data_IF_885165738200
#
_entry.id   IF_885165738200
#
_cell.length_a   1.000
_cell.length_b   1.000
_cell.length_c   1.000
_cell.angle_alpha   90.00
_cell.angle_beta   90.00
_cell.angle_gamma   90.00
#
_symmetry.space_group_name_H-M   'P 1'
#
loop_
_entity.id
_entity.type
_entity.pdbx_description
1 polymer ?
#
# COMPACT_ATOMS: atom_id res chain seq x y z
N UNK A 1 30.17 -15.10 -31.68
CA UNK A 1 28.94 -14.36 -31.89
C UNK A 1 27.76 -14.38 -31.59
N UNK A 2 27.29 -15.71 -31.47
CA UNK A 2 26.41 -16.37 -31.26
C UNK A 2 25.61 -16.02 -29.67
N UNK A 3 26.89 -16.00 -28.70
CA UNK A 3 26.46 -15.98 -27.32
C UNK A 3 26.37 -14.39 -27.21
N UNK A 4 26.74 -13.76 -27.71
CA UNK A 4 26.46 -11.95 -27.43
C UNK A 4 25.44 -11.26 -28.23
N UNK A 5 24.66 -12.06 -29.10
CA UNK A 5 23.40 -12.00 -29.70
C UNK A 5 22.35 -12.29 -28.51
N UNK A 6 22.81 -13.31 -27.98
CA UNK A 6 21.70 -14.33 -26.66
C UNK A 6 21.57 -12.92 -25.57
N UNK A 7 22.55 -12.84 -25.49
CA UNK A 7 23.30 -11.46 -24.13
C UNK A 7 22.55 -10.19 -24.47
N UNK A 8 22.31 -9.89 -25.73
CA UNK A 8 21.92 -8.65 -26.05
C UNK A 8 20.25 -8.73 -26.10
N UNK A 9 19.72 -9.83 -26.62
CA UNK A 9 18.35 -10.34 -26.76
C UNK A 9 17.98 -9.91 -25.02
N UNK A 10 18.65 -11.32 -24.17
CA UNK A 10 18.23 -11.32 -22.85
C UNK A 10 18.01 -9.58 -22.01
N UNK A 11 18.81 -9.20 -22.55
CA UNK A 11 19.06 -7.45 -21.29
C UNK A 11 17.85 -6.63 -21.99
N UNK A 12 17.38 -6.76 -22.85
CA UNK A 12 16.30 -5.80 -24.03
C UNK A 12 14.90 -6.32 -22.98
N UNK A 13 14.73 -7.79 -22.89
CA UNK A 13 13.16 -8.09 -22.18
C UNK A 13 13.59 -7.97 -20.85
N UNK A 14 14.57 -7.88 -19.99
CA UNK A 14 14.97 -7.33 -18.53
C UNK A 14 14.36 -6.17 -18.37
N UNK A 15 15.27 -5.22 -19.47
CA UNK A 15 14.96 -3.51 -19.39
C UNK A 15 13.07 -3.32 -19.41
N UNK A 16 12.31 -4.01 -20.45
CA UNK A 16 11.15 -4.00 -20.75
C UNK A 16 10.17 -4.10 -19.68
N UNK A 17 10.40 -5.58 -18.58
CA UNK A 17 9.67 -5.76 -17.48
C UNK A 17 10.40 -4.81 -16.29
N UNK A 18 11.30 -4.15 -16.17
CA UNK A 18 11.97 -3.12 -15.30
C UNK A 18 11.58 -2.34 -15.27
N UNK A 19 10.37 -1.47 -16.25
CA UNK A 19 9.81 -0.53 -17.19
C UNK A 19 8.54 -0.56 -16.20
N UNK A 20 8.08 -1.26 -16.79
CA UNK A 20 6.19 -1.70 -15.88
C UNK A 20 6.68 -1.91 -14.29
N UNK A 21 7.43 -2.40 -13.94
CA UNK A 21 7.49 -2.62 -12.64
C UNK A 21 7.98 -1.08 -11.58
N UNK A 22 9.05 -0.72 -12.26
CA UNK A 22 9.14 0.59 -12.06
C UNK A 22 7.63 2.05 -11.70
N UNK A 23 6.85 1.57 -12.79
CA UNK A 23 5.78 2.48 -12.35
C UNK A 23 4.94 2.04 -11.37
N UNK A 24 4.66 0.76 -11.05
CA UNK A 24 4.04 -0.10 -10.35
C UNK A 24 4.37 0.68 -8.76
N UNK A 25 5.59 0.39 -8.62
CA UNK A 25 6.37 0.67 -7.59
C UNK A 25 6.12 1.80 -7.30
N UNK A 26 6.50 3.45 -7.67
CA UNK A 26 6.04 4.66 -7.75
C UNK A 26 4.80 4.22 -7.22
N UNK A 27 3.70 4.43 -7.75
CA UNK A 27 2.12 4.23 -7.52
C UNK A 27 2.33 4.15 -5.83
N UNK A 28 2.97 2.59 -5.54
CA UNK A 28 3.30 2.06 -4.38
C UNK A 28 3.78 2.85 -3.05
N UNK A 29 4.85 3.02 -3.40
CA UNK A 29 5.95 4.25 -2.24
C UNK A 29 4.61 5.62 -2.38
N UNK A 30 4.39 5.89 -3.63
CA UNK A 30 3.83 7.16 -3.16
C UNK A 30 2.20 7.29 -1.91
N UNK A 31 1.63 5.49 -2.20
CA UNK A 31 0.14 5.56 -1.15
C UNK A 31 0.89 5.14 0.22
N UNK A 32 2.18 4.49 0.08
CA UNK A 32 2.80 4.07 1.28
C UNK A 32 3.59 5.45 2.18
N UNK A 33 3.91 6.17 1.32
CA UNK A 33 4.37 7.90 1.36
C UNK A 33 3.01 8.34 2.35
N UNK A 34 1.98 8.59 1.68
CA UNK A 34 0.43 8.84 1.73
C UNK A 34 0.10 8.76 3.22
N UNK A 35 0.37 7.66 3.66
CA UNK A 35 -0.19 6.55 4.96
C UNK A 35 0.27 6.35 6.28
N UNK A 36 1.81 6.46 5.49
CA UNK A 36 2.53 6.13 6.83
C UNK A 36 2.97 7.72 7.51
N UNK A 37 2.32 8.85 7.22
CA UNK A 37 2.15 10.00 8.30
C UNK A 37 1.15 10.36 9.16
N UNK A 38 0.67 8.87 8.91
CA UNK A 38 -0.50 8.68 9.90
C UNK A 38 0.34 7.65 11.39
N UNK A 39 1.83 7.62 10.70
CA UNK A 39 1.89 6.34 11.66
C UNK A 39 2.63 7.37 13.32
N UNK A 40 2.02 6.79 13.90
CA UNK A 40 2.36 7.98 15.83
C UNK A 40 1.38 9.00 15.94
N UNK A 41 0.33 9.33 14.77
CA UNK A 41 -0.85 10.40 14.86
C UNK A 41 -2.12 9.39 15.87
N UNK A 42 -2.93 9.81 16.40
CA UNK A 42 -4.34 9.27 16.80
C UNK A 42 -4.83 8.83 15.81
N UNK A 43 -5.79 7.94 16.11
CA UNK A 43 -6.26 7.04 15.17
C UNK A 43 -7.38 8.16 14.46
N UNK A 44 -8.34 9.37 15.18
CA UNK A 44 -9.22 10.36 14.57
C UNK A 44 -8.70 10.97 13.65
N UNK A 45 -7.38 11.09 13.56
CA UNK A 45 -6.85 11.79 12.55
C UNK A 45 -6.97 11.44 10.88
N UNK A 46 -6.99 9.83 11.13
CA UNK A 46 -6.85 9.14 10.21
C UNK A 46 -8.63 9.03 9.54
N UNK A 47 -9.77 8.85 10.69
CA UNK A 47 -11.36 9.18 10.50
C UNK A 47 -11.59 10.79 9.94
N UNK A 48 -11.01 11.91 10.27
CA UNK A 48 -11.21 12.82 9.60
C UNK A 48 -10.92 12.82 8.11
N UNK A 49 -9.96 12.24 7.74
CA UNK A 49 -9.55 12.05 5.96
C UNK A 49 -10.21 11.17 5.22
N UNK A 50 -10.31 9.82 6.22
CA UNK A 50 -10.91 8.96 5.24
C UNK A 50 -12.81 8.48 5.57
N UNK A 51 -13.06 9.13 6.88
CA UNK A 51 -14.43 8.73 7.05
C UNK A 51 -14.53 7.68 8.24
N UNK A 52 -15.73 7.78 8.57
CA UNK A 52 -16.23 6.46 9.87
C UNK A 52 -16.42 5.37 9.32
N UNK A 53 -16.87 5.24 7.83
CA UNK A 53 -17.27 3.91 7.62
C UNK A 53 -15.94 2.50 7.10
N UNK A 54 -15.02 2.55 8.09
CA UNK A 54 -14.23 1.97 8.02
C UNK A 54 -14.89 0.51 9.16
N UNK A 55 -14.29 -0.68 8.59
CA UNK A 55 -14.58 -1.60 9.41
C UNK A 55 -13.68 -2.09 10.25
N UNK A 56 -13.94 -2.15 11.77
CA UNK A 56 -12.88 -2.39 12.47
C UNK A 56 -13.06 -4.01 13.42
N UNK A 57 -11.90 -3.95 13.48
CA UNK A 57 -11.76 -5.47 14.21
C UNK A 57 -10.08 -5.78 14.96
N UNK A 58 -10.61 -6.40 15.48
CA UNK A 58 -9.21 -7.10 16.84
C UNK A 58 -7.73 -7.96 15.54
N UNK A 59 -6.71 -6.89 15.94
CA UNK A 59 -6.17 -8.29 15.38
C UNK A 59 -4.59 -8.81 15.72
N UNK A 60 -4.68 -7.95 16.87
CA UNK A 60 -3.63 -8.58 18.24
C UNK A 60 -3.13 -8.01 19.06
N UNK A 61 -3.74 -8.94 20.47
CA UNK A 61 -3.14 -8.46 21.62
C UNK A 61 -3.37 -7.59 22.18
N UNK A 62 -4.86 -6.61 21.76
CA UNK A 62 -5.07 -5.35 22.41
C UNK A 62 -4.55 -4.14 21.02
N UNK A 63 -3.75 -4.65 20.01
CA UNK A 63 -4.15 -3.75 19.15
C UNK A 63 -5.49 -4.12 17.73
N UNK A 64 -5.84 -3.23 17.62
CA UNK A 64 -6.82 -2.87 16.33
C UNK A 64 -6.73 -2.64 15.31
N UNK A 65 -7.59 -3.09 14.55
CA UNK A 65 -7.21 -2.24 13.10
C UNK A 65 -8.67 -2.17 12.88
N UNK A 66 -8.39 -1.21 11.41
CA UNK A 66 -9.47 -0.04 10.65
C UNK A 66 -9.08 -0.68 9.06
N UNK A 67 -10.76 -1.26 8.28
CA UNK A 67 -10.40 -1.41 7.18
C UNK A 67 -11.22 -0.36 6.23
N UNK A 68 -10.52 0.45 5.35
CA UNK A 68 -11.32 1.34 4.35
C UNK A 68 -11.27 0.69 3.09
N UNK A 69 -12.33 0.05 2.70
CA UNK A 69 -12.56 -0.44 0.99
C UNK A 69 -12.74 0.73 0.04
N UNK A 70 -12.41 0.82 -0.69
CA UNK A 70 -12.88 1.99 -2.18
C UNK A 70 -12.65 0.80 -3.11
N UNK A 71 -13.65 1.14 -4.28
CA UNK A 71 -13.58 0.46 -5.45
C UNK A 71 -13.47 1.22 -6.34
N UNK A 72 -12.60 1.29 -7.13
CA UNK A 72 -12.35 2.27 -8.83
C UNK A 72 -12.11 1.32 -10.09
N UNK A 73 -12.99 1.15 -11.02
CA UNK A 73 -13.27 0.51 -12.48
C UNK A 73 -13.07 -1.31 -11.82
N UNK A 74 -14.17 -1.60 -11.04
CA UNK A 74 -13.79 -2.64 -10.56
C UNK A 74 -12.75 -3.52 -9.88
N UNK A 75 -12.05 -2.61 -9.33
CA UNK A 75 -10.64 -2.67 -8.22
C UNK A 75 -10.76 -2.28 -7.11
N UNK A 76 -10.83 -3.00 -6.16
CA UNK A 76 -10.73 -3.15 -4.76
C UNK A 76 -9.51 -2.38 -4.21
N UNK A 77 -9.23 -1.26 -3.64
CA UNK A 77 -8.48 -0.02 -2.77
C UNK A 77 -8.83 -0.89 -1.12
N UNK A 78 -8.09 -1.87 -0.42
CA UNK A 78 -8.10 -1.70 1.07
C UNK A 78 -7.12 -1.11 1.42
N UNK A 79 -6.92 -0.15 2.35
CA UNK A 79 -5.84 0.90 3.33
C UNK A 79 -6.38 0.38 4.59
N UNK A 80 -5.46 -0.26 5.27
CA UNK A 80 -5.88 -1.17 6.76
C UNK A 80 -4.70 -0.02 7.55
N UNK A 81 -5.49 0.53 8.62
CA UNK A 81 -4.55 1.04 9.59
C UNK A 81 -4.53 0.14 11.00
N UNK A 82 -3.48 0.02 11.56
CA UNK A 82 -3.16 -0.84 13.33
C UNK A 82 -3.05 0.40 13.91
N UNK A 83 -3.53 0.09 14.86
CA UNK A 83 -3.86 1.36 16.10
C UNK A 83 -3.36 0.32 17.58
N UNK A 84 -3.01 0.88 18.24
CA UNK A 84 -2.90 0.68 19.95
C UNK A 84 -4.31 0.76 20.37
N UNK A 85 -4.36 0.40 22.19
CA UNK A 85 -5.03 0.77 23.17
C UNK A 85 -5.18 1.71 23.39
N UNK A 86 -3.83 3.30 23.29
CA UNK A 86 -3.97 4.56 23.27
C UNK A 86 -4.57 5.37 22.03
N UNK A 87 -4.91 4.30 21.20
CA UNK A 87 -5.60 5.00 19.92
C UNK A 87 -4.50 5.95 19.17
N UNK A 88 -3.37 5.38 19.02
CA UNK A 88 -2.40 5.28 18.04
C UNK A 88 -2.01 4.96 16.88
N UNK A 89 -2.15 5.63 15.98
CA UNK A 89 -1.41 4.29 14.56
C UNK A 89 0.04 3.97 14.53
N UNK A 90 -0.06 2.64 15.05
CA UNK A 90 1.05 2.10 14.98
C UNK A 90 1.75 1.21 13.40
N UNK A 91 1.15 1.00 12.60
CA UNK A 91 1.62 0.47 11.07
C UNK A 91 0.24 0.54 10.29
N UNK A 92 0.74 0.89 8.68
CA UNK A 92 -0.35 0.70 7.66
C UNK A 92 -0.14 -0.51 6.88
N UNK A 93 -1.40 -1.14 6.18
CA UNK A 93 -0.96 -1.72 5.23
C UNK A 93 -2.43 -1.53 3.81
N UNK A 94 -1.95 -1.69 2.77
CA UNK A 94 -2.96 -1.75 1.69
C UNK A 94 -2.53 -2.57 0.85
N UNK A 95 -3.46 -2.74 -0.23
CA UNK A 95 -3.79 -3.73 -1.16
C UNK A 95 -4.74 -3.28 -2.25
N UNK A 96 -4.16 -2.98 -3.86
CA UNK A 96 -5.23 -2.88 -5.08
C UNK A 96 -5.28 -1.11 -5.13
N UNK A 97 -4.38 -0.61 -4.71
CA UNK A 97 -4.52 0.90 -4.58
C UNK A 97 -3.47 1.72 -5.05
N UNK A 98 -3.47 1.50 -7.02
CA UNK A 98 -2.65 1.88 -7.98
C UNK A 98 -3.49 2.57 -8.63
#
# INVERSE_FOLDING_TARGET
>A
MRLTITALFLLIFLSACQTVQTKVDEKTQQEQERLSKYIGYNINEVYIDFGNEGVHSIHNKGYKKVIFTTKKLGVKCERIFFYDRSMVVTGIQFAGCW
#
